data_IF_981501146912
#
_entry.id   IF_981501146912
#
_cell.length_a   1.000
_cell.length_b   1.000
_cell.length_c   1.000
_cell.angle_alpha   90.00
_cell.angle_beta   90.00
_cell.angle_gamma   90.00
#
_symmetry.space_group_name_H-M   'P 1'
#
loop_
_entity.id
_entity.type
_entity.pdbx_description
1 polymer ?
#
# COMPACT_ATOMS: atom_id res chain seq x y z
N UNK A 1 -2.63 6.29 18.37
CA UNK A 1 -3.75 5.45 17.64
C UNK A 1 -3.84 3.96 18.47
N UNK A 2 -4.93 3.77 19.19
CA UNK A 2 -4.71 2.66 19.92
C UNK A 2 -4.47 1.13 18.93
N UNK A 3 -3.37 0.35 20.17
CA UNK A 3 -3.34 -0.70 19.41
C UNK A 3 -4.08 -1.63 18.46
N UNK A 4 -5.23 -1.64 19.20
CA UNK A 4 -6.35 -2.80 18.23
C UNK A 4 -6.57 -2.69 17.11
N UNK A 5 -6.27 -1.50 16.61
CA UNK A 5 -6.71 -1.16 15.00
C UNK A 5 -5.51 -1.42 14.21
N UNK A 6 -4.55 -1.90 14.90
CA UNK A 6 -3.37 -2.67 14.09
C UNK A 6 -3.97 -4.58 14.18
N UNK A 7 -4.26 -5.11 14.75
CA UNK A 7 -4.78 -6.76 15.12
C UNK A 7 -5.86 -7.26 14.00
N UNK A 8 -5.24 -8.24 13.60
CA UNK A 8 -5.78 -8.94 12.63
C UNK A 8 -5.62 -8.15 10.79
N UNK A 9 -4.57 -6.98 10.58
CA UNK A 9 -4.22 -6.70 9.81
C UNK A 9 -3.06 -7.95 8.85
N UNK A 10 -3.20 -8.09 7.48
CA UNK A 10 -2.81 -8.54 6.66
C UNK A 10 -1.26 -7.90 5.72
N UNK A 11 -1.61 -6.88 5.94
CA UNK A 11 -0.31 -5.75 5.13
C UNK A 11 -0.98 -4.30 5.48
N UNK A 12 0.30 -3.36 5.24
CA UNK A 12 0.53 -2.12 5.51
C UNK A 12 0.93 -1.40 4.12
N UNK A 13 -0.41 -0.04 4.33
CA UNK A 13 0.16 1.15 3.30
C UNK A 13 0.64 1.86 4.70
N UNK A 14 1.97 2.60 4.11
CA UNK A 14 2.94 3.51 4.76
C UNK A 14 2.57 4.88 3.20
N UNK A 15 2.14 6.08 3.87
CA UNK A 15 2.19 6.82 2.95
C UNK A 15 2.68 8.32 3.47
N UNK A 16 3.09 9.10 2.47
CA UNK A 16 3.89 10.13 2.67
C UNK A 16 3.50 11.11 1.38
N UNK A 17 3.71 12.57 2.12
CA UNK A 17 3.70 13.90 1.50
C UNK A 17 4.85 14.16 0.47
N UNK A 18 4.94 13.65 -0.81
CA UNK A 18 6.20 14.11 -1.64
C UNK A 18 6.88 15.90 -1.63
N UNK A 19 5.89 16.85 -0.79
CA UNK A 19 5.89 17.95 -1.15
C UNK A 19 6.63 18.48 0.88
N UNK A 20 6.91 17.83 1.16
CA UNK A 20 7.33 17.63 2.60
C UNK A 20 8.16 16.24 3.24
N UNK A 21 9.43 16.66 3.54
CA UNK A 21 10.46 16.09 3.72
C UNK A 21 10.36 15.22 5.31
N UNK A 22 9.42 15.93 5.81
CA UNK A 22 9.13 15.70 7.48
C UNK A 22 8.36 14.10 7.45
N UNK A 23 7.50 14.51 7.04
CA UNK A 23 6.66 12.99 6.60
C UNK A 23 7.09 12.00 6.14
N UNK A 24 7.74 12.05 5.17
CA UNK A 24 9.26 11.01 4.72
C UNK A 24 10.03 10.03 5.82
N UNK A 25 10.26 11.32 6.29
CA UNK A 25 11.47 11.01 7.69
C UNK A 25 10.29 10.11 8.50
N UNK A 26 9.18 10.52 9.12
CA UNK A 26 8.22 9.77 10.02
C UNK A 26 7.95 8.31 9.81
N UNK A 27 7.84 7.96 8.17
CA UNK A 27 7.43 6.84 7.54
C UNK A 27 8.28 5.68 8.19
N UNK A 28 9.57 5.59 8.70
CA UNK A 28 9.93 4.98 9.51
C UNK A 28 9.34 4.85 10.75
N UNK A 29 9.12 6.03 11.69
CA UNK A 29 8.48 6.20 13.20
C UNK A 29 7.24 5.37 12.59
N UNK A 30 6.39 5.48 11.67
CA UNK A 30 5.04 4.91 11.90
C UNK A 30 5.34 3.21 11.62
N UNK A 31 6.35 2.54 10.46
CA UNK A 31 6.44 1.45 10.10
C UNK A 31 6.82 0.55 11.80
N UNK A 32 7.83 1.15 12.58
CA UNK A 32 8.45 0.69 13.52
C UNK A 32 7.16 0.55 14.79
N UNK A 33 6.19 1.16 14.96
CA UNK A 33 5.51 1.45 15.80
C UNK A 33 4.21 0.42 15.31
N UNK A 34 4.18 0.45 13.84
CA UNK A 34 3.61 -0.96 13.60
C UNK A 34 3.89 -1.74 13.80
N UNK A 35 5.26 -2.61 13.50
CA UNK A 35 5.84 -3.94 13.48
C UNK A 35 6.21 -4.15 15.52
N UNK A 36 5.71 -3.19 16.56
CA UNK A 36 5.61 -3.33 17.61
C UNK A 36 4.73 -3.29 18.48
N UNK A 37 3.93 -2.84 17.73
CA UNK A 37 2.06 -3.18 18.32
C UNK A 37 1.65 -4.61 17.66
N UNK A 38 2.15 -4.83 16.66
CA UNK A 38 1.65 -6.52 15.67
C UNK A 38 2.39 -7.38 16.03
N UNK A 39 3.50 -7.31 16.46
CA UNK A 39 4.52 -8.10 16.47
C UNK A 39 4.35 -9.20 15.98
N UNK A 40 4.59 -9.46 14.29
CA UNK A 40 4.01 -10.35 13.28
C UNK A 40 5.49 -11.53 13.74
N UNK A 41 5.08 -12.77 13.51
CA UNK A 41 5.68 -13.50 13.34
C UNK A 41 7.02 -13.86 12.26
N UNK A 42 6.55 -13.26 11.26
CA UNK A 42 7.13 -13.02 10.38
C UNK A 42 8.17 -11.95 9.94
N UNK A 43 8.02 -11.01 11.12
CA UNK A 43 8.82 -9.90 11.42
C UNK A 43 9.01 -8.99 10.04
N UNK A 44 10.56 -9.26 9.54
CA UNK A 44 10.62 -7.88 8.65
C UNK A 44 10.01 -8.25 7.21
N UNK A 45 9.93 -9.30 7.11
CA UNK A 45 9.21 -9.74 6.13
C UNK A 45 7.62 -9.66 5.42
N UNK A 46 7.04 -8.78 6.90
CA UNK A 46 5.43 -8.36 6.87
C UNK A 46 5.14 -7.59 5.40
N UNK A 47 4.31 -7.48 5.40
CA UNK A 47 3.87 -7.03 3.47
C UNK A 47 3.58 -5.85 3.69
N UNK A 48 4.69 -4.23 3.35
CA UNK A 48 4.51 -3.19 3.10
C UNK A 48 4.89 -2.98 1.91
N UNK A 49 3.60 -1.79 1.91
CA UNK A 49 3.90 -0.61 0.50
C UNK A 49 3.92 0.47 0.78
N UNK A 50 5.04 1.16 0.14
CA UNK A 50 4.73 3.09 -0.05
C UNK A 50 4.31 3.98 -0.74
N UNK A 51 3.69 4.62 -0.68
CA UNK A 51 2.97 5.36 -1.49
C UNK A 51 3.44 7.21 -0.94
N UNK A 52 4.02 7.73 -1.81
CA UNK A 52 4.00 9.08 -2.30
C UNK A 52 2.98 10.01 -2.84
N UNK A 53 2.91 10.42 -2.01
CA UNK A 53 1.15 10.93 -2.55
C UNK A 53 1.28 12.60 -2.87
N UNK A 54 0.87 13.25 -3.61
CA UNK A 54 0.98 14.93 -4.32
C UNK A 54 1.48 14.68 -5.37
N UNK A 55 1.67 12.98 -6.24
CA UNK A 55 3.11 13.18 -6.96
C UNK A 55 2.58 14.60 -8.40
N UNK A 56 1.66 15.30 -8.20
CA UNK A 56 1.10 16.26 -9.44
C UNK A 56 1.57 17.45 -9.06
N UNK A 57 2.14 17.72 -8.05
CA UNK A 57 2.70 18.93 -7.55
C UNK A 57 4.34 18.79 -7.62
N UNK A 58 4.31 18.88 -9.11
CA UNK A 58 5.92 17.99 -9.49
C UNK A 58 6.92 19.57 -9.40
N UNK A 59 6.72 20.72 -8.79
CA UNK A 59 7.29 21.82 -8.69
C UNK A 59 7.50 22.14 -6.98
N UNK A 60 6.94 21.15 -6.47
CA UNK A 60 6.87 21.04 -4.62
C UNK A 60 7.68 19.78 -4.24
N UNK A 61 7.70 19.07 -4.92
CA UNK A 61 8.25 17.82 -4.76
C UNK A 61 9.63 18.07 -3.76
N UNK A 62 10.19 17.85 -2.61
CA UNK A 62 10.88 17.90 -1.62
C UNK A 62 11.74 16.60 -1.70
N UNK A 63 11.12 15.37 -1.74
CA UNK A 63 11.23 14.26 -1.37
C UNK A 63 11.63 13.36 -2.88
N UNK A 64 13.52 13.33 -3.01
CA UNK A 64 14.09 12.70 -3.98
C UNK A 64 13.52 11.26 -4.41
N UNK A 65 13.99 10.76 -5.46
CA UNK A 65 14.13 9.42 -6.02
C UNK A 65 14.56 8.50 -5.33
N UNK A 66 15.65 9.18 -5.40
CA UNK A 66 17.39 7.79 -4.34
C UNK A 66 17.14 7.60 -2.96
N UNK A 67 16.23 8.77 -2.40
CA UNK A 67 15.98 8.75 -1.20
C UNK A 67 15.24 7.76 -0.81
N UNK A 68 13.75 7.70 -1.62
CA UNK A 68 12.84 6.90 -1.56
C UNK A 68 13.33 5.38 -2.12
N UNK A 69 14.02 4.89 -3.38
CA UNK A 69 14.70 4.05 -3.68
C UNK A 69 15.65 2.90 -2.37
N UNK A 70 16.61 3.76 -2.02
CA UNK A 70 17.56 3.61 -0.81
C UNK A 70 16.71 2.95 0.16
N UNK A 71 15.53 3.89 0.90
CA UNK A 71 14.70 2.96 1.88
C UNK A 71 13.97 2.26 1.47
N UNK A 72 13.33 1.98 -0.09
CA UNK A 72 12.87 0.48 -0.21
C UNK A 72 13.59 -0.56 -0.43
N UNK A 73 14.94 -0.90 -0.93
CA UNK A 73 16.06 -1.42 -0.93
C UNK A 73 16.26 -1.91 0.44
N UNK A 74 16.34 -1.16 1.30
CA UNK A 74 16.56 -1.40 3.05
C UNK A 74 15.64 -1.96 3.49
N UNK A 75 14.47 -2.11 3.45
CA UNK A 75 13.41 -3.04 4.03
C UNK A 75 12.67 -3.88 2.87
N UNK A 76 13.71 -4.79 2.06
CA UNK A 76 12.88 -5.95 1.61
C UNK A 76 12.46 -5.82 -0.10
N UNK A 77 13.31 -4.56 -0.81
CA UNK A 77 12.75 -3.73 -1.95
C UNK A 77 11.43 -3.51 -1.82
N UNK A 78 10.73 -2.80 -0.96
CA UNK A 78 9.16 -2.41 -0.70
C UNK A 78 8.63 -1.60 -1.70
N UNK A 79 7.71 -2.29 -2.35
CA UNK A 79 6.94 -1.48 -3.61
C UNK A 79 6.56 -0.04 -3.23
N UNK A 80 6.70 0.97 -3.88
CA UNK A 80 6.89 2.38 -4.09
C UNK A 80 5.82 2.74 -5.19
N UNK A 81 4.98 3.38 -4.67
CA UNK A 81 4.04 4.19 -5.78
C UNK A 81 4.13 5.76 -5.76
N UNK A 82 4.12 6.06 -6.74
CA UNK A 82 3.92 8.24 -6.91
C UNK A 82 2.28 7.91 -7.23
N UNK A 83 1.86 8.29 -6.29
CA UNK A 83 0.25 8.88 -5.98
C UNK A 83 -0.12 9.68 -6.13
N UNK A 84 -1.31 9.87 -6.85
CA UNK A 84 -1.76 11.27 -6.60
C UNK A 84 -3.68 11.03 -6.20
N UNK A 85 -4.10 11.35 -4.38
CA UNK A 85 -5.44 10.94 -4.03
C UNK A 85 -6.68 11.86 -4.60
N UNK A 86 -5.85 13.01 -5.18
CA UNK A 86 -6.86 13.93 -5.85
C UNK A 86 -6.95 14.18 -6.91
N UNK A 87 -5.98 13.19 -7.57
CA UNK A 87 -6.18 13.28 -9.32
C UNK A 87 -6.23 11.76 -9.80
N UNK A 88 -6.62 10.95 -8.65
CA UNK A 88 -6.69 9.36 -8.92
C UNK A 88 -5.58 8.60 -9.47
N UNK A 89 -4.30 9.12 -9.29
CA UNK A 89 -2.84 8.39 -10.22
C UNK A 89 -2.50 7.59 -9.20
N UNK A 90 -2.24 5.85 -9.85
CA UNK A 90 -1.93 5.42 -8.93
C UNK A 90 -2.35 4.38 -7.80
N UNK A 91 -3.46 5.13 -7.39
CA UNK A 91 -4.00 4.32 -6.28
C UNK A 91 -4.38 2.95 -6.99
N UNK A 92 -5.04 2.88 -8.10
CA UNK A 92 -5.78 1.38 -8.24
C UNK A 92 -4.50 0.38 -8.05
N UNK A 93 -3.15 0.39 -8.84
CA UNK A 93 -2.46 -0.33 -8.60
C UNK A 93 -1.91 -0.69 -7.26
N UNK A 94 -1.57 0.47 -6.34
CA UNK A 94 -1.10 0.32 -5.09
C UNK A 94 -1.81 -0.30 -4.03
N UNK A 95 -3.65 -0.45 -4.57
CA UNK A 95 -4.46 -1.02 -4.00
C UNK A 95 -4.32 -2.48 -4.03
N UNK A 96 -4.18 -2.80 -5.21
CA UNK A 96 -4.33 -4.51 -6.02
C UNK A 96 -2.66 -5.23 -5.68
N UNK A 97 -1.77 -4.15 -5.22
CA UNK A 97 -0.61 -4.41 -4.69
C UNK A 97 -0.89 -4.87 -3.93
N UNK A 98 -1.19 -4.39 -2.39
CA UNK A 98 -1.23 -4.68 -1.44
C UNK A 98 -2.19 -5.67 -0.95
N UNK A 99 -3.18 -6.06 -1.69
CA UNK A 99 -4.39 -6.72 -1.88
C UNK A 99 -3.95 -8.01 -2.27
N UNK A 100 -2.83 -8.23 -3.14
CA UNK A 100 -2.40 -9.39 -3.57
C UNK A 100 -1.25 -10.25 -2.15
N UNK A 101 -0.53 -9.00 -1.67
CA UNK A 101 0.44 -9.49 -1.02
C UNK A 101 -0.41 -9.77 0.59
N UNK A 102 -0.96 -9.28 0.41
CA UNK A 102 -2.09 -9.67 2.07
C UNK A 102 -2.08 -11.28 1.79
N UNK A 103 -2.56 -11.46 0.11
CA UNK A 103 -3.30 -13.02 0.07
C UNK A 103 -2.40 -13.61 0.29
N UNK A 104 -1.28 -13.80 -0.62
CA UNK A 104 -0.26 -14.35 -0.53
C UNK A 104 0.78 -14.74 0.97
N UNK A 105 0.55 -13.62 1.61
CA UNK A 105 0.86 -14.02 3.09
C UNK A 105 -0.49 -14.74 4.00
N UNK A 106 -1.63 -14.75 3.42
CA UNK A 106 -2.85 -15.96 4.45
C UNK A 106 -2.52 -17.08 4.02
N UNK A 107 -2.36 -17.20 2.93
CA UNK A 107 -2.40 -18.31 1.62
C UNK A 107 -0.62 -19.47 2.55
N UNK A 108 0.33 -18.95 3.11
CA UNK A 108 1.57 -19.20 3.17
C UNK A 108 1.04 -19.70 5.07
N UNK A 109 -0.15 -18.97 6.03
CA UNK A 109 -0.39 -18.59 7.27
C UNK A 109 -1.34 -20.10 7.10
N UNK A 110 -2.35 -20.66 6.32
CA UNK A 110 -3.03 -21.50 6.69
C UNK A 110 -3.24 -22.85 5.52
N UNK A 111 -1.74 -23.46 6.43
CA UNK A 111 -2.08 -24.90 5.69
C UNK A 111 -3.42 -25.78 5.33
N UNK A 112 -4.61 -25.35 5.41
CA UNK A 112 -5.47 -25.83 5.38
C UNK A 112 -6.99 -25.28 4.98
N UNK A 113 -6.97 -24.07 3.95
CA UNK A 113 -7.82 -23.30 3.60
C UNK A 113 -7.79 -22.98 1.86
N UNK A 114 -8.83 -24.24 1.21
CA UNK A 114 -9.19 -24.03 -0.07
C UNK A 114 -9.89 -23.09 -0.37
N UNK A 115 -9.94 -21.71 -1.19
CA UNK A 115 -10.78 -20.53 -1.19
C UNK A 115 -11.83 -21.29 -1.88
N UNK A 116 -13.44 -21.17 -2.07
CA UNK A 116 -14.29 -21.53 -2.68
C UNK A 116 -14.03 -20.59 -3.65
N UNK A 117 -13.58 -21.78 -4.99
CA UNK A 117 -13.71 -20.67 -6.46
C UNK A 117 -14.96 -19.40 -7.02
N UNK A 118 -16.06 -19.54 -5.86
CA UNK A 118 -17.02 -18.65 -6.07
C UNK A 118 -16.33 -16.91 -6.02
N UNK A 119 -15.97 -16.46 -4.96
CA UNK A 119 -15.78 -15.50 -4.53
C UNK A 119 -14.29 -15.06 -5.98
N UNK A 120 -14.00 -15.24 -6.64
CA UNK A 120 -13.28 -15.02 -8.03
C UNK A 120 -14.16 -14.15 -8.97
N UNK A 121 -15.29 -14.46 -8.95
CA UNK A 121 -16.70 -14.70 -10.26
C UNK A 121 -16.90 -12.59 -9.86
N UNK A 122 -16.63 -12.46 -8.51
CA UNK A 122 -17.42 -10.92 -8.83
C UNK A 122 -16.73 -9.44 -9.30
N UNK A 123 -15.36 -9.11 -9.60
CA UNK A 123 -14.07 -8.55 -10.06
C UNK A 123 -14.77 -8.79 -11.80
N UNK A 124 -15.15 -9.27 -12.52
CA UNK A 124 -15.44 -8.78 -13.77
C UNK A 124 -16.82 -8.14 -14.59
N UNK A 125 -17.00 -7.77 -13.76
CA UNK A 125 -18.52 -6.46 -13.93
C UNK A 125 -17.97 -5.20 -13.97
N UNK A 126 -17.12 -5.14 -15.34
CA UNK A 126 -16.82 -3.92 -16.00
C UNK A 126 -18.24 -2.72 -15.82
N UNK A 127 -17.59 -2.09 -15.52
CA UNK A 127 -18.95 -0.55 -15.02
C UNK A 127 -19.45 -0.11 -17.04
N UNK A 128 -20.56 -0.26 -17.16
CA UNK A 128 -20.79 -0.19 -17.95
C UNK A 128 -21.01 1.18 -18.61
N UNK A 129 -19.97 1.59 -19.43
CA UNK A 129 -19.59 3.05 -20.38
C UNK A 129 -21.17 3.67 -20.44
N UNK A 130 -21.97 4.32 -19.58
CA UNK A 130 -23.06 5.36 -19.73
C UNK A 130 -22.88 6.02 -20.72
N UNK A 131 -23.27 6.02 -22.27
CA UNK A 131 -22.93 7.11 -23.25
C UNK A 131 -23.49 8.17 -22.56
N UNK A 132 -22.63 8.99 -22.40
CA UNK A 132 -23.72 10.65 -22.14
C UNK A 132 -24.52 10.64 -23.66
N UNK A 133 -25.52 10.81 -24.32
CA UNK A 133 -26.17 11.55 -25.31
C UNK A 133 -26.34 13.05 -24.83
N UNK A 134 -25.04 13.74 -24.94
CA UNK A 134 -24.77 15.12 -25.40
C UNK A 134 -25.97 15.73 -26.78
N UNK A 135 -26.63 16.65 -26.39
CA UNK A 135 -26.63 16.88 -27.69
C UNK A 135 -25.85 18.53 -27.75
#
# INVERSE_FOLDING_TARGET
MGSSFYRNSEACILVFDLTQSESFKNVEVWRNEFLNVLNPPDGSTYPFILIGNKCGLKDDIKVTNEEIEAYCKEHNNMPYFAASAKEDINLEEAFNKVADMAFIRNTKNEDSFVPDTKFLKISQEQPKKKKCCGK
#
